data_IF_037992876597
#
_entry.id   IF_037992876597
#
_cell.length_a   1.000
_cell.length_b   1.000
_cell.length_c   1.000
_cell.angle_alpha   90.00
_cell.angle_beta   90.00
_cell.angle_gamma   90.00
#
_symmetry.space_group_name_H-M   'P 1'
#
loop_
_entity.id
_entity.type
_entity.pdbx_description
1 polymer ?
#
# COMPACT_ATOMS: atom_id res chain seq x y z
N UNK A 1 -20.84 -20.89 17.94
CA UNK A 1 -20.14 -20.10 16.52
C UNK A 1 -20.55 -20.72 15.85
N UNK A 2 -21.25 -19.97 14.74
CA UNK A 2 -21.94 -21.04 13.81
C UNK A 2 -20.68 -20.73 12.75
N UNK A 3 -20.55 -22.29 11.62
CA UNK A 3 -19.70 -21.91 10.58
C UNK A 3 -18.85 -20.87 9.87
N UNK A 4 -20.13 -20.53 9.37
CA UNK A 4 -19.97 -18.65 8.35
C UNK A 4 -19.46 -17.92 9.22
N UNK A 5 -19.74 -17.80 10.64
CA UNK A 5 -19.36 -16.65 11.30
C UNK A 5 -17.81 -16.88 11.54
N UNK A 6 -17.42 -18.41 11.91
CA UNK A 6 -15.76 -18.33 12.23
C UNK A 6 -14.92 -18.20 10.90
N UNK A 7 -15.55 -18.67 9.39
CA UNK A 7 -14.92 -18.37 8.60
C UNK A 7 -14.77 -16.47 8.16
N UNK A 8 -15.45 -16.17 8.24
CA UNK A 8 -15.69 -14.42 8.35
C UNK A 8 -14.35 -13.85 9.13
N UNK A 9 -14.81 -14.43 10.41
CA UNK A 9 -13.59 -13.97 11.33
C UNK A 9 -12.15 -14.21 10.78
N UNK A 10 -12.47 -15.88 10.30
CA UNK A 10 -10.75 -15.86 9.52
C UNK A 10 -10.20 -15.54 8.68
N UNK A 11 -11.24 -14.93 7.83
CA UNK A 11 -10.95 -13.81 6.42
C UNK A 11 -10.21 -12.72 7.24
N UNK A 12 -11.00 -12.16 8.30
CA UNK A 12 -10.72 -10.98 8.70
C UNK A 12 -9.07 -11.02 9.60
N UNK A 13 -9.10 -11.88 10.07
CA UNK A 13 -7.85 -12.25 10.92
C UNK A 13 -7.14 -12.47 10.10
N UNK A 14 -7.31 -13.17 8.87
CA UNK A 14 -6.16 -13.67 7.91
C UNK A 14 -5.76 -12.28 7.35
N UNK A 15 -6.67 -11.35 6.99
CA UNK A 15 -5.74 -10.01 6.40
C UNK A 15 -5.41 -8.87 7.22
N UNK A 16 -5.76 -9.08 8.59
CA UNK A 16 -5.17 -7.87 9.38
C UNK A 16 -3.65 -8.66 9.79
N UNK A 17 -3.58 -9.94 9.43
CA UNK A 17 -1.92 -10.42 10.09
C UNK A 17 -1.49 -11.09 9.01
N UNK A 18 -2.07 -11.46 7.54
CA UNK A 18 -1.18 -12.05 6.75
C UNK A 18 -1.49 -10.94 5.15
N UNK A 19 -2.50 -10.33 5.35
CA UNK A 19 -2.81 -9.57 4.42
C UNK A 19 -2.32 -8.15 4.71
N UNK A 20 -1.74 -8.09 5.41
CA UNK A 20 -1.03 -6.43 5.51
C UNK A 20 0.44 -6.32 3.97
N UNK A 21 0.38 -7.74 3.32
CA UNK A 21 1.53 -6.90 2.43
C UNK A 21 2.93 -6.88 2.84
N UNK A 22 3.28 -5.64 2.68
CA UNK A 22 4.76 -5.43 2.86
C UNK A 22 4.70 -5.06 4.05
N UNK A 23 6.18 -5.99 4.67
CA UNK A 23 6.70 -5.75 5.83
C UNK A 23 8.09 -5.16 6.13
N UNK A 24 7.68 -4.11 6.61
CA UNK A 24 8.98 -3.44 6.41
C UNK A 24 8.63 -1.67 6.40
N UNK A 25 9.72 -0.71 6.12
CA UNK A 25 9.86 0.13 5.80
C UNK A 25 10.93 0.87 4.79
N UNK A 26 10.32 1.60 3.65
CA UNK A 26 11.05 2.23 2.68
C UNK A 26 11.40 3.55 3.97
N UNK A 27 12.65 3.52 3.39
CA UNK A 27 13.68 5.13 3.37
C UNK A 27 14.05 6.03 2.17
N UNK A 28 13.24 7.33 1.86
CA UNK A 28 13.05 7.94 0.82
C UNK A 28 13.74 9.79 1.71
N UNK A 29 14.29 10.18 1.08
CA UNK A 29 14.70 11.44 1.07
C UNK A 29 14.47 12.36 -0.48
N UNK A 30 14.24 13.83 0.07
CA UNK A 30 13.85 14.62 -0.62
C UNK A 30 12.62 15.20 -1.15
N UNK A 31 12.30 15.10 -2.10
CA UNK A 31 10.86 15.53 -2.93
C UNK A 31 10.51 14.41 -3.89
N UNK A 32 9.16 13.89 -3.98
CA UNK A 32 7.94 14.32 -3.46
C UNK A 32 7.35 13.49 -2.00
N UNK A 33 7.63 14.91 -0.96
CA UNK A 33 7.36 14.76 0.22
C UNK A 33 5.62 13.53 0.48
N UNK A 34 5.83 12.56 0.63
CA UNK A 34 5.08 11.23 1.19
C UNK A 34 4.10 11.78 2.24
N UNK A 35 2.85 11.51 1.96
CA UNK A 35 2.03 11.45 3.49
C UNK A 35 1.37 10.24 3.74
N UNK A 36 0.72 10.41 4.79
CA UNK A 36 -0.13 9.31 5.27
C UNK A 36 -1.61 9.03 3.99
N UNK A 37 -2.15 8.16 4.24
CA UNK A 37 -3.03 7.61 3.62
C UNK A 37 -2.92 7.68 1.66
N UNK A 38 -1.97 8.18 1.40
CA UNK A 38 -1.73 8.10 0.23
C UNK A 38 -1.02 6.86 -0.25
N UNK A 39 -1.83 6.17 -1.99
CA UNK A 39 -1.63 5.23 -2.75
C UNK A 39 -0.29 5.21 -3.06
N UNK A 40 0.73 4.27 -3.11
CA UNK A 40 2.14 4.45 -3.39
C UNK A 40 2.35 3.34 -4.33
N UNK A 41 3.10 3.05 -5.58
CA UNK A 41 3.58 1.81 -6.29
C UNK A 41 4.58 1.90 -6.05
N UNK A 42 4.97 0.48 -5.41
CA UNK A 42 6.81 0.28 -5.21
C UNK A 42 6.30 -0.86 -6.22
N UNK A 43 7.63 -0.33 -7.17
CA UNK A 43 8.14 -0.96 -8.13
C UNK A 43 9.82 -1.87 -8.21
N UNK A 44 10.11 -2.97 -8.30
CA UNK A 44 11.08 -3.63 -7.95
C UNK A 44 11.51 -4.51 -9.73
N UNK A 45 12.62 -3.41 -10.03
CA UNK A 45 12.90 -3.85 -11.33
C UNK A 45 13.42 -5.62 -11.56
N UNK A 46 13.90 -5.91 -10.67
CA UNK A 46 14.79 -7.25 -10.97
C UNK A 46 13.48 -8.29 -10.44
N UNK A 47 12.35 -7.99 -9.48
CA UNK A 47 11.34 -8.96 -9.38
C UNK A 47 9.88 -8.41 -9.39
N UNK A 48 9.55 -8.75 -10.97
CA UNK A 48 8.18 -8.32 -10.70
C UNK A 48 6.59 -8.59 -9.70
N UNK A 49 7.15 -9.96 -9.33
CA UNK A 49 6.12 -10.48 -7.98
C UNK A 49 6.29 -9.30 -7.16
N UNK A 50 6.87 -8.30 -6.80
CA UNK A 50 7.22 -8.04 -5.54
C UNK A 50 6.76 -6.61 -5.27
N UNK A 51 6.30 -6.16 -7.20
CA UNK A 51 6.34 -4.57 -7.45
C UNK A 51 4.03 -4.44 -7.02
N UNK A 52 4.38 -3.91 -5.95
CA UNK A 52 3.00 -3.92 -5.82
C UNK A 52 2.08 -2.28 -5.59
N UNK A 53 0.74 -1.86 -5.69
CA UNK A 53 0.43 -1.10 -4.53
C UNK A 53 -0.02 -1.10 -3.69
N UNK A 54 0.62 -0.17 -2.58
CA UNK A 54 0.41 0.15 -1.16
C UNK A 54 0.15 1.43 -0.47
N UNK A 55 -0.91 1.20 0.35
CA UNK A 55 -1.36 2.26 1.37
C UNK A 55 -0.06 2.84 2.46
N UNK A 56 -0.19 4.15 2.15
CA UNK A 56 0.78 4.69 3.17
C UNK A 56 0.16 4.66 4.70
N UNK A 57 0.12 3.67 5.72
CA UNK A 57 -0.46 3.59 7.05
C UNK A 57 0.77 4.48 8.07
N UNK A 58 1.79 4.27 7.61
CA UNK A 58 2.44 5.87 8.73
C UNK A 58 3.78 6.37 7.77
N UNK A 59 4.26 7.76 7.97
CA UNK A 59 5.30 8.16 7.68
C UNK A 59 5.96 8.86 9.00
N UNK A 60 7.40 9.19 8.90
CA UNK A 60 7.96 9.25 9.97
C UNK A 60 8.76 10.68 9.44
N UNK A 61 8.68 11.83 9.16
CA UNK A 61 9.70 12.78 8.62
C UNK A 61 10.42 13.17 9.73
N UNK A 62 11.98 12.89 9.13
CA UNK A 62 13.12 13.26 10.00
C UNK A 62 13.64 14.24 9.32
N UNK A 63 13.85 15.53 10.22
CA UNK A 63 14.85 16.53 9.39
C UNK A 63 16.53 16.89 10.70
N UNK A 64 17.17 16.11 10.09
CA UNK A 64 18.36 16.17 10.72
C UNK A 64 19.83 17.34 9.95
N UNK A 65 20.93 17.11 10.61
CA UNK A 65 21.84 18.25 10.24
C UNK A 65 22.24 17.44 8.68
N UNK A 66 21.76 15.90 8.68
CA UNK A 66 22.37 14.92 7.40
C UNK A 66 21.13 15.69 6.26
N UNK A 67 19.98 16.38 6.40
CA UNK A 67 19.33 16.75 5.54
C UNK A 67 17.71 15.89 6.10
N UNK A 68 16.96 15.88 4.83
CA UNK A 68 15.38 15.17 5.12
C UNK A 68 15.39 14.12 4.82
N UNK A 69 14.96 12.98 5.78
CA UNK A 69 14.53 11.66 5.72
C UNK A 69 13.13 10.87 5.99
N UNK A 70 12.56 10.56 4.87
CA UNK A 70 10.69 10.14 5.57
C UNK A 70 11.11 8.81 5.29
N UNK A 71 10.70 7.96 6.75
CA UNK A 71 10.48 6.37 7.14
C UNK A 71 9.10 6.15 6.53
N UNK A 72 8.94 5.39 5.36
CA UNK A 72 7.22 5.36 4.90
C UNK A 72 6.92 3.97 5.54
N UNK A 73 6.04 3.69 6.36
CA UNK A 73 5.68 1.98 6.67
C UNK A 73 4.41 1.94 5.83
N UNK A 74 4.48 0.88 4.52
CA UNK A 74 3.44 0.30 3.50
C UNK A 74 2.24 -0.25 4.57
N UNK A 75 0.93 -0.21 4.36
CA UNK A 75 0.48 -1.28 4.54
C UNK A 75 -0.38 -1.92 3.32
N UNK A 76 -1.66 -2.18 3.81
CA UNK A 76 -2.07 -3.43 2.27
C UNK A 76 -3.30 -2.16 2.03
N UNK A 77 -2.92 -2.06 0.63
CA UNK A 77 -3.76 -1.65 -0.35
C UNK A 77 -4.54 -3.05 -1.01
N UNK A 78 -6.23 -2.81 -0.77
CA UNK A 78 -7.05 -3.58 -1.83
C UNK A 78 -7.46 -3.11 -3.10
N UNK A 79 -6.81 -3.09 -4.11
CA UNK A 79 -7.35 -2.78 -5.39
C UNK A 79 -8.58 -3.18 -5.35
N UNK A 80 -9.42 -1.53 -5.52
CA UNK A 80 -10.82 -2.25 -5.91
C UNK A 80 -11.09 -3.00 -7.05
N UNK A 81 -11.93 -4.37 -7.17
CA UNK A 81 -12.26 -5.12 -8.01
C UNK A 81 -12.25 -3.92 -9.52
N UNK A 82 -11.69 -4.25 -10.39
CA UNK A 82 -12.16 -3.06 -11.93
C UNK A 82 -13.40 -3.20 -12.48
N UNK A 83 -14.11 -2.73 -11.48
CA UNK A 83 -16.14 -2.41 -12.18
C UNK A 83 -15.59 -1.85 -13.60
N UNK A 84 -15.85 -2.72 -14.42
CA UNK A 84 -16.17 -2.27 -16.24
C UNK A 84 -15.41 -0.82 -16.58
N UNK A 85 -14.40 -1.55 -17.41
CA UNK A 85 -14.62 -0.57 -18.51
C UNK A 85 -14.68 1.04 -18.94
N UNK A 86 -14.18 1.88 -18.02
CA UNK A 86 -14.18 3.37 -18.65
C UNK A 86 -14.24 2.78 -20.27
N UNK A 87 -15.65 3.32 -20.79
CA UNK A 87 -15.60 3.90 -22.24
C UNK A 87 -14.80 4.51 -22.41
N UNK A 88 -14.04 4.24 -22.98
CA UNK A 88 -13.05 5.43 -24.46
C UNK A 88 -13.96 6.38 -24.43
N UNK A 89 -14.71 7.61 -23.97
CA UNK A 89 -15.25 8.55 -25.16
C UNK A 89 -14.12 9.31 -25.90
N UNK A 90 -13.66 8.91 -27.36
CA UNK A 90 -13.22 9.11 -28.05
C UNK A 90 -14.13 9.83 -28.72
N UNK A 91 -14.41 10.88 -28.80
CA UNK A 91 -15.26 12.34 -29.47
C UNK A 91 -14.11 13.07 -30.03
N UNK A 92 -14.00 12.53 -32.01
CA UNK A 92 -13.60 13.40 -32.92
C UNK A 92 -13.92 15.03 -32.57
#
# INVERSE_FOLDING_TARGET
MDSQGAEKRAKEIFNEKCGSGFKGKFVSFGFPSITHSQIIEVQDPDDLSRSAKAFVDKVIKKFNKDGYRQEIFPGFYYEPPKTGSSKSNGKK
#
